data_IF_860887438559
#
_entry.id   IF_860887438559
#
_cell.length_a   1.000
_cell.length_b   1.000
_cell.length_c   1.000
_cell.angle_alpha   90.00
_cell.angle_beta   90.00
_cell.angle_gamma   90.00
#
_symmetry.space_group_name_H-M   'P 1'
#
loop_
_entity.id
_entity.type
_entity.pdbx_description
1 polymer ?
#
# COMPACT_ATOMS: atom_id res chain seq x y z
N UNK A 1 -12.06 -12.79 -26.36
CA UNK A 1 -10.88 -12.81 -24.81
C UNK A 1 -12.49 -12.29 -24.18
N UNK A 2 -12.78 -11.50 -23.94
CA UNK A 2 -13.84 -11.05 -22.67
C UNK A 2 -15.01 -12.24 -22.74
N UNK A 3 -15.99 -12.71 -23.55
CA UNK A 3 -16.45 -14.01 -23.67
C UNK A 3 -15.96 -15.10 -23.01
N UNK A 4 -14.56 -15.16 -23.50
CA UNK A 4 -14.26 -16.70 -23.16
C UNK A 4 -13.80 -16.52 -21.56
N UNK A 5 -13.35 -15.23 -20.82
CA UNK A 5 -13.50 -15.49 -19.56
C UNK A 5 -14.89 -15.46 -18.48
N UNK A 6 -15.71 -14.60 -19.78
CA UNK A 6 -17.03 -14.81 -18.39
C UNK A 6 -17.66 -16.44 -18.47
N UNK A 7 -17.28 -16.93 -19.92
CA UNK A 7 -17.72 -18.47 -20.03
C UNK A 7 -17.02 -19.26 -18.68
N UNK A 8 -15.74 -19.14 -19.55
CA UNK A 8 -14.84 -19.91 -17.92
C UNK A 8 -15.13 -19.53 -16.21
N UNK A 9 -15.80 -18.21 -16.12
CA UNK A 9 -16.35 -18.27 -14.59
C UNK A 9 -17.75 -18.60 -14.72
N UNK A 10 -18.27 -18.74 -15.54
CA UNK A 10 -19.91 -19.65 -15.80
C UNK A 10 -19.41 -20.99 -15.23
N UNK A 11 -18.65 -21.72 -16.08
CA UNK A 11 -18.66 -23.45 -15.94
C UNK A 11 -17.57 -23.79 -14.75
N UNK A 12 -16.87 -22.56 -14.30
CA UNK A 12 -15.83 -22.89 -13.29
C UNK A 12 -16.58 -24.10 -12.08
N UNK A 13 -17.45 -23.64 -11.52
CA UNK A 13 -18.25 -24.37 -9.98
C UNK A 13 -18.45 -26.08 -10.74
N UNK A 14 -18.59 -25.99 -11.76
CA UNK A 14 -18.82 -27.72 -12.66
C UNK A 14 -17.64 -28.74 -13.00
N UNK A 15 -16.79 -27.41 -13.50
CA UNK A 15 -15.52 -28.30 -13.98
C UNK A 15 -14.91 -28.85 -13.17
N UNK A 16 -14.46 -28.05 -11.81
CA UNK A 16 -13.60 -28.25 -10.45
C UNK A 16 -12.39 -27.82 -10.91
N UNK A 17 -11.50 -27.24 -10.01
CA UNK A 17 -9.99 -27.08 -9.91
C UNK A 17 -9.00 -28.12 -10.98
N UNK A 18 -9.27 -29.04 -11.53
CA UNK A 18 -7.94 -29.67 -11.66
C UNK A 18 -8.69 -29.62 -12.93
N UNK A 19 -9.47 -29.59 -14.15
CA UNK A 19 -9.90 -30.11 -15.29
C UNK A 19 -9.20 -28.54 -16.04
N UNK A 20 -10.09 -27.60 -14.64
CA UNK A 20 -9.87 -25.69 -15.19
C UNK A 20 -7.48 -26.02 -15.39
N UNK A 21 -7.29 -26.36 -14.10
CA UNK A 21 -5.63 -26.42 -14.23
C UNK A 21 -5.19 -26.86 -15.60
N UNK A 22 -5.77 -28.14 -15.92
CA UNK A 22 -5.35 -28.90 -17.02
C UNK A 22 -5.53 -27.90 -18.49
N UNK A 23 -6.94 -27.58 -18.41
CA UNK A 23 -7.34 -26.53 -19.39
C UNK A 23 -6.90 -25.20 -19.32
N UNK A 24 -6.06 -24.54 -18.71
CA UNK A 24 -5.50 -23.61 -18.50
C UNK A 24 -4.03 -23.67 -18.92
N UNK A 25 -3.39 -24.97 -18.91
CA UNK A 25 -2.10 -25.41 -19.54
C UNK A 25 -2.20 -25.58 -20.72
N UNK A 26 -3.28 -26.06 -21.31
CA UNK A 26 -3.40 -26.71 -22.60
C UNK A 26 -3.43 -25.22 -23.50
N UNK A 27 -4.48 -24.53 -22.67
CA UNK A 27 -4.34 -23.09 -23.84
C UNK A 27 -3.56 -22.35 -23.60
N UNK A 28 -2.61 -22.51 -22.42
CA UNK A 28 -1.35 -21.57 -22.35
C UNK A 28 -0.27 -22.17 -23.58
N UNK A 29 0.39 -23.33 -23.46
CA UNK A 29 0.93 -24.23 -24.30
C UNK A 29 0.37 -24.27 -25.83
N UNK A 30 -0.43 -23.70 -25.69
CA UNK A 30 -1.46 -23.99 -27.29
C UNK A 30 -1.41 -22.52 -28.03
N UNK A 31 -1.51 -21.10 -27.03
CA UNK A 31 -1.38 -19.67 -27.67
C UNK A 31 0.17 -20.07 -27.81
N UNK A 32 0.90 -20.26 -26.54
CA UNK A 32 2.55 -20.09 -26.96
C UNK A 32 3.29 -20.13 -28.53
N UNK A 33 2.82 -21.90 -28.67
CA UNK A 33 3.34 -22.87 -29.58
C UNK A 33 2.84 -22.66 -30.73
N UNK A 34 1.56 -22.21 -30.81
CA UNK A 34 0.98 -21.99 -32.20
C UNK A 34 1.75 -20.79 -32.85
N UNK A 35 2.21 -20.90 -33.47
CA UNK A 35 3.37 -20.53 -34.34
C UNK A 35 2.64 -19.71 -35.69
N UNK A 36 1.59 -19.47 -35.66
CA UNK A 36 0.96 -18.80 -36.83
C UNK A 36 -0.30 -17.92 -36.44
N UNK A 37 -0.02 -16.66 -36.86
CA UNK A 37 -0.92 -15.03 -37.12
C UNK A 37 -1.75 -14.68 -36.63
N UNK A 38 -2.33 -15.48 -35.54
CA UNK A 38 -3.56 -15.01 -34.89
C UNK A 38 -3.04 -13.96 -34.23
N UNK A 39 -3.39 -12.55 -34.04
CA UNK A 39 -3.22 -11.44 -32.85
C UNK A 39 -3.54 -11.99 -31.62
N UNK A 40 -2.94 -12.68 -31.16
CA UNK A 40 -2.80 -13.18 -29.67
C UNK A 40 -1.86 -12.16 -28.92
N UNK A 41 -2.89 -10.97 -28.79
CA UNK A 41 -2.23 -9.89 -27.46
C UNK A 41 -1.37 -10.48 -26.67
N UNK A 42 -0.36 -10.33 -26.34
CA UNK A 42 0.96 -10.64 -25.45
C UNK A 42 -0.15 -10.54 -23.87
N UNK A 43 -1.09 -9.53 -23.68
CA UNK A 43 -2.01 -9.73 -22.49
C UNK A 43 -2.90 -10.44 -22.41
N UNK A 44 -3.03 -11.64 -23.30
CA UNK A 44 -3.60 -12.13 -23.41
C UNK A 44 -3.24 -13.73 -22.84
N UNK A 45 -1.73 -13.84 -23.57
CA UNK A 45 -1.26 -14.98 -23.21
C UNK A 45 -0.38 -14.77 -21.66
N UNK A 46 -0.47 -13.18 -21.06
CA UNK A 46 -0.01 -13.46 -19.19
C UNK A 46 -1.37 -13.68 -18.70
N UNK A 47 -1.88 -13.39 -19.08
CA UNK A 47 -3.96 -13.19 -18.33
C UNK A 47 -3.93 -15.27 -18.12
N UNK A 48 -3.71 -15.70 -19.22
CA UNK A 48 -4.27 -16.96 -18.93
C UNK A 48 -2.78 -17.74 -18.06
N UNK A 49 -1.42 -17.10 -18.15
CA UNK A 49 -0.92 -18.03 -17.44
C UNK A 49 -0.65 -17.71 -15.77
N UNK A 50 -1.69 -16.13 -15.55
CA UNK A 50 -1.35 -16.13 -13.93
C UNK A 50 -2.70 -16.75 -13.79
N UNK A 51 -3.46 -17.30 -14.36
CA UNK A 51 -4.67 -17.80 -13.88
C UNK A 51 -3.96 -19.74 -13.91
N UNK A 52 -3.42 -20.37 -15.35
CA UNK A 52 -3.00 -21.44 -14.50
C UNK A 52 -2.00 -21.40 -13.25
N UNK A 53 -0.95 -20.35 -12.85
CA UNK A 53 -0.68 -20.56 -11.75
C UNK A 53 -0.84 -20.64 -11.19
N UNK A 54 -2.12 -19.85 -10.59
CA UNK A 54 -2.87 -19.38 -9.39
C UNK A 54 -3.71 -21.24 -9.36
N UNK A 55 -4.22 -21.38 -10.36
CA UNK A 55 -4.63 -22.99 -10.24
C UNK A 55 -3.66 -24.09 -9.47
N UNK A 56 -2.74 -23.76 -10.45
CA UNK A 56 -1.50 -24.81 -9.96
C UNK A 56 -1.41 -24.56 -8.20
N UNK A 57 -0.83 -23.65 -8.12
CA UNK A 57 -1.02 -23.53 -6.59
C UNK A 57 -2.42 -23.82 -5.31
N UNK A 58 -3.49 -23.83 -6.15
CA UNK A 58 -5.09 -24.05 -5.57
C UNK A 58 -4.92 -25.91 -5.74
N UNK A 59 -4.37 -26.21 -6.81
CA UNK A 59 -4.14 -27.80 -6.75
C UNK A 59 -2.96 -28.49 -5.77
N UNK A 60 -2.02 -27.76 -5.75
CA UNK A 60 -1.00 -28.27 -4.81
C UNK A 60 -1.83 -27.83 -3.30
N UNK A 61 -1.82 -26.55 -3.33
CA UNK A 61 -2.04 -26.42 -1.51
C UNK A 61 -3.31 -27.32 -0.57
N UNK A 62 -4.44 -27.62 -1.90
CA UNK A 62 -5.24 -29.04 -1.27
C UNK A 62 -5.10 -29.94 -0.97
N UNK A 63 -3.51 -30.27 -1.14
CA UNK A 63 -2.88 -31.28 0.00
C UNK A 63 -1.98 -30.75 1.18
N UNK A 64 -2.54 -29.87 1.86
CA UNK A 64 -1.79 -28.74 2.97
C UNK A 64 -2.71 -28.73 3.91
N UNK A 65 -2.46 -28.03 5.24
CA UNK A 65 -3.41 -27.34 6.00
C UNK A 65 -3.49 -26.08 5.36
N UNK A 66 -3.11 -25.19 4.77
CA UNK A 66 -3.45 -24.31 4.02
C UNK A 66 -3.77 -24.21 3.01
N UNK A 67 -5.00 -24.33 2.41
CA UNK A 67 -5.15 -24.80 1.14
C UNK A 67 -5.48 -23.19 0.73
N UNK A 68 -5.16 -23.10 -0.90
CA UNK A 68 -5.24 -22.16 -1.72
C UNK A 68 -6.83 -21.98 -2.38
N UNK A 69 -7.99 -21.45 -1.47
CA UNK A 69 -9.25 -21.42 -2.15
C UNK A 69 -9.79 -21.07 -3.91
N UNK A 70 -10.61 -22.42 -4.41
CA UNK A 70 -10.56 -22.05 -5.54
C UNK A 70 -11.86 -21.13 -5.95
N UNK A 71 -12.60 -20.26 -5.11
CA UNK A 71 -12.98 -19.11 -5.20
C UNK A 71 -12.43 -17.53 -4.72
N UNK A 72 -11.23 -17.72 -4.39
CA UNK A 72 -10.25 -16.95 -4.43
C UNK A 72 -9.55 -16.36 -6.00
N UNK A 73 -9.22 -17.86 -6.71
CA UNK A 73 -8.55 -18.11 -8.11
C UNK A 73 -9.34 -17.05 -8.59
N UNK A 74 -10.92 -17.38 -8.91
CA UNK A 74 -12.12 -17.01 -9.91
C UNK A 74 -12.13 -15.36 -9.44
N UNK A 75 -11.98 -15.28 -8.58
CA UNK A 75 -12.06 -13.80 -7.89
C UNK A 75 -11.56 -12.64 -7.80
N UNK A 76 -9.48 -13.22 -8.08
CA UNK A 76 -8.73 -12.69 -8.56
C UNK A 76 -8.49 -12.54 -10.14
N UNK A 77 -8.51 -13.59 -10.45
CA UNK A 77 -8.99 -13.27 -12.04
C UNK A 77 -10.02 -12.36 -12.37
N UNK A 78 -11.65 -12.26 -12.20
CA UNK A 78 -12.06 -11.50 -12.28
C UNK A 78 -11.54 -9.91 -12.45
N UNK A 79 -11.30 -9.53 -11.43
CA UNK A 79 -10.62 -8.73 -11.02
C UNK A 79 -9.73 -8.15 -12.31
N UNK A 80 -8.95 -8.84 -12.29
CA UNK A 80 -7.75 -8.85 -13.55
C UNK A 80 -8.84 -8.74 -15.44
N UNK A 81 -9.52 -9.54 -15.67
CA UNK A 81 -10.24 -9.45 -16.78
C UNK A 81 -11.22 -7.90 -16.90
N UNK A 82 -11.85 -7.26 -15.77
CA UNK A 82 -12.07 -6.41 -15.72
C UNK A 82 -11.12 -5.21 -16.50
N UNK A 83 -10.18 -5.04 -15.68
CA UNK A 83 -9.00 -4.23 -16.23
C UNK A 83 -8.80 -4.37 -17.32
N UNK A 84 -8.60 -5.19 -18.54
CA UNK A 84 -7.92 -5.09 -19.49
C UNK A 84 -8.82 -4.04 -20.64
N UNK A 85 -9.05 -3.05 -20.20
CA UNK A 85 -9.96 -2.30 -21.24
C UNK A 85 -8.38 -1.29 -21.53
N UNK A 86 -8.03 -2.03 -23.14
CA UNK A 86 -7.48 -0.94 -23.81
C UNK A 86 -7.55 0.45 -24.66
N UNK A 87 -9.19 0.94 -24.34
CA UNK A 87 -9.33 2.16 -25.03
C UNK A 87 -10.38 3.39 -24.58
N UNK A 88 -9.69 3.39 -23.23
CA UNK A 88 -10.37 4.66 -22.14
C UNK A 88 -9.13 5.64 -22.29
N UNK A 89 -8.00 5.26 -22.28
CA UNK A 89 -6.88 6.09 -22.33
C UNK A 89 -6.14 6.38 -22.80
N UNK A 90 -6.54 7.64 -23.56
CA UNK A 90 -5.55 8.51 -24.44
C UNK A 90 -5.80 9.98 -24.64
N UNK A 91 -5.43 10.22 -23.13
CA UNK A 91 -5.08 12.17 -23.34
C UNK A 91 -3.75 12.11 -23.53
N UNK A 92 -3.90 12.54 -24.91
CA UNK A 92 -2.44 12.47 -26.06
C UNK A 92 -1.41 13.90 -25.39
N UNK A 93 -0.77 14.08 -24.19
CA UNK A 93 -0.26 15.50 -24.61
C UNK A 93 1.36 15.09 -24.93
N UNK A 94 1.30 14.88 -26.45
CA UNK A 94 2.53 14.89 -27.43
C UNK A 94 3.64 16.81 -26.83
N UNK A 95 4.01 16.50 -26.31
CA UNK A 95 4.69 17.55 -26.48
C UNK A 95 6.14 17.10 -27.39
N UNK A 96 6.84 17.68 -28.59
CA UNK A 96 7.69 17.26 -28.95
C UNK A 96 8.75 17.49 -28.48
N UNK A 97 9.79 17.04 -28.40
CA UNK A 97 11.34 17.26 -27.97
C UNK A 97 12.43 16.69 -28.98
N UNK A 98 12.21 17.31 -29.75
CA UNK A 98 13.51 16.91 -30.64
C UNK A 98 14.72 17.00 -30.32
N UNK A 99 15.02 16.12 -29.57
CA UNK A 99 16.54 15.26 -29.37
C UNK A 99 16.58 14.17 -28.15
N UNK A 100 17.25 13.23 -28.67
CA UNK A 100 18.10 11.62 -27.57
C UNK A 100 16.61 10.83 -27.65
N UNK A 101 17.33 10.00 -28.10
CA UNK A 101 16.72 8.71 -27.96
C UNK A 101 16.61 7.97 -26.01
N UNK A 102 15.79 8.19 -25.63
CA UNK A 102 15.14 7.87 -24.10
C UNK A 102 13.78 7.44 -24.60
N UNK A 103 14.14 6.30 -23.83
CA UNK A 103 12.81 5.26 -24.31
C UNK A 103 11.41 5.95 -23.45
N UNK A 104 10.33 6.53 -24.27
CA UNK A 104 9.61 7.03 -23.41
C UNK A 104 8.87 6.14 -23.05
N UNK A 105 8.67 6.42 -21.48
CA UNK A 105 7.42 6.06 -20.77
C UNK A 105 6.15 6.56 -20.76
N UNK A 106 5.26 5.87 -21.52
CA UNK A 106 3.99 6.34 -21.52
C UNK A 106 3.45 6.77 -20.24
N UNK A 107 3.40 8.22 -20.03
CA UNK A 107 3.04 8.91 -18.95
C UNK A 107 1.36 8.49 -19.15
N UNK A 108 0.42 7.83 -18.41
CA UNK A 108 -0.76 7.22 -18.43
C UNK A 108 -1.69 8.48 -17.89
N UNK A 109 -2.37 9.60 -18.44
CA UNK A 109 -3.23 10.53 -17.35
C UNK A 109 -4.37 9.63 -17.01
N UNK A 110 -4.27 9.59 -15.70
CA UNK A 110 -5.26 8.19 -14.54
C UNK A 110 -6.63 9.13 -14.19
N UNK A 111 -7.77 9.18 -14.85
CA UNK A 111 -8.93 10.00 -14.69
C UNK A 111 -9.50 9.29 -13.26
N UNK A 112 -9.82 10.11 -12.72
CA UNK A 112 -10.00 9.89 -11.04
C UNK A 112 -11.55 9.19 -11.38
N UNK A 113 -12.18 9.71 -11.96
CA UNK A 113 -13.49 9.35 -12.54
C UNK A 113 -13.79 7.51 -12.78
N UNK A 114 -12.91 7.27 -14.00
CA UNK A 114 -12.96 6.13 -14.56
C UNK A 114 -12.43 4.72 -13.51
N UNK A 115 -11.33 5.31 -12.51
CA UNK A 115 -10.76 4.97 -11.76
C UNK A 115 -11.39 4.03 -10.88
N UNK A 116 -12.49 5.02 -10.05
CA UNK A 116 -13.62 4.92 -9.39
C UNK A 116 -14.65 3.59 -9.75
N UNK A 117 -14.52 3.90 -11.16
CA UNK A 117 -15.94 3.00 -11.67
C UNK A 117 -15.23 1.66 -11.95
N UNK A 118 -14.16 1.75 -12.35
CA UNK A 118 -13.70 0.17 -12.73
C UNK A 118 -13.11 -0.15 -11.29
N UNK A 119 -12.84 0.17 -10.18
CA UNK A 119 -12.19 -0.09 -8.67
C UNK A 119 -14.21 -0.60 -8.40
N UNK A 120 -15.50 -0.15 -8.41
CA UNK A 120 -16.20 -0.70 -8.21
C UNK A 120 -16.96 -1.62 -9.21
N UNK A 121 -16.78 -1.90 -10.21
CA UNK A 121 -16.66 -3.23 -11.49
C UNK A 121 -16.08 -4.23 -11.13
N UNK A 122 -15.05 -4.19 -10.73
CA UNK A 122 -14.05 -4.95 -9.78
C UNK A 122 -14.40 -5.58 -8.42
N UNK A 123 -14.67 -5.03 -7.67
CA UNK A 123 -15.49 -5.61 -6.30
C UNK A 123 -16.87 -6.24 -7.25
N UNK A 124 -17.35 -5.68 -7.32
CA UNK A 124 -18.58 -6.62 -8.14
C UNK A 124 -18.58 -7.85 -8.58
N UNK A 125 -17.36 -7.71 -10.20
CA UNK A 125 -16.79 -8.66 -10.30
C UNK A 125 -16.18 -9.90 -9.74
N UNK A 126 -15.47 -9.79 -8.88
CA UNK A 126 -14.95 -10.04 -7.44
C UNK A 126 -15.86 -11.03 -6.86
N UNK A 127 -16.69 -10.34 -6.60
CA UNK A 127 -17.78 -10.52 -5.40
C UNK A 127 -19.06 -11.76 -5.83
N UNK A 128 -19.27 -11.41 -7.35
CA UNK A 128 -20.13 -12.61 -7.75
C UNK A 128 -19.48 -13.70 -8.46
N UNK A 129 -18.04 -13.69 -8.81
CA UNK A 129 -17.10 -14.79 -9.17
C UNK A 129 -17.02 -15.70 -7.95
N UNK A 130 -16.43 -15.21 -7.00
CA UNK A 130 -16.57 -16.03 -5.56
C UNK A 130 -17.85 -16.64 -4.77
N UNK A 131 -18.67 -16.09 -5.47
CA UNK A 131 -19.84 -16.29 -4.72
C UNK A 131 -20.99 -17.38 -5.39
N UNK A 132 -20.83 -17.14 -6.85
CA UNK A 132 -21.33 -18.49 -7.53
C UNK A 132 -20.27 -19.91 -7.45
N UNK A 133 -19.15 -19.88 -6.92
CA UNK A 133 -18.53 -20.91 -6.49
C UNK A 133 -18.99 -21.39 -5.12
N UNK A 134 -19.16 -20.34 -4.16
CA UNK A 134 -18.93 -20.94 -2.90
C UNK A 134 -20.59 -21.41 -3.03
N UNK A 135 -21.76 -21.06 -3.73
CA UNK A 135 -23.51 -20.88 -4.03
C UNK A 135 -23.39 -22.77 -4.79
N UNK A 136 -22.67 -23.12 -5.58
CA UNK A 136 -22.97 -24.27 -6.31
C UNK A 136 -22.33 -25.26 -5.92
N UNK A 137 -20.92 -25.29 -4.91
CA UNK A 137 -20.32 -26.01 -4.46
C UNK A 137 -20.45 -26.48 -3.01
N UNK A 138 -21.68 -25.41 -2.32
CA UNK A 138 -21.75 -25.10 -0.87
C UNK A 138 -21.02 -25.28 0.35
N UNK A 139 -19.71 -24.51 -0.40
CA UNK A 139 -18.57 -24.08 0.51
C UNK A 139 -19.19 -23.50 1.69
N UNK A 140 -18.55 -23.78 3.16
CA UNK A 140 -19.13 -23.60 4.07
C UNK A 140 -18.70 -21.71 4.29
N UNK A 141 -18.55 -20.84 3.73
CA UNK A 141 -18.41 -19.85 3.29
C UNK A 141 -19.23 -18.11 3.32
N UNK A 142 -19.07 -17.50 4.59
CA UNK A 142 -19.84 -16.59 4.12
C UNK A 142 -20.04 -15.21 3.59
N UNK A 143 -21.24 -15.06 3.08
CA UNK A 143 -20.93 -14.04 1.99
C UNK A 143 -20.78 -12.19 2.59
N UNK A 144 -20.48 -12.66 3.30
CA UNK A 144 -19.59 -11.09 4.18
C UNK A 144 -18.44 -11.14 4.11
N UNK A 145 -17.90 -12.50 4.36
CA UNK A 145 -16.37 -12.95 3.83
C UNK A 145 -15.86 -12.93 2.58
N UNK A 146 -16.93 -13.27 1.38
CA UNK A 146 -16.49 -12.52 0.31
C UNK A 146 -16.59 -11.64 -0.43
N UNK A 147 -17.61 -10.61 0.26
CA UNK A 147 -18.13 -9.07 -0.01
C UNK A 147 -16.41 -8.54 0.59
N UNK A 148 -16.03 -8.66 1.83
CA UNK A 148 -14.55 -8.40 2.72
C UNK A 148 -13.27 -8.48 1.72
N UNK A 149 -12.49 -9.91 0.83
CA UNK A 149 -11.95 -10.25 0.58
C UNK A 149 -12.33 -9.04 -0.90
N UNK A 150 -13.20 -9.70 -1.21
CA UNK A 150 -13.61 -8.53 -2.65
C UNK A 150 -13.04 -7.12 -3.02
N UNK A 151 -13.27 -6.76 -1.84
CA UNK A 151 -12.97 -5.45 -1.58
C UNK A 151 -11.60 -4.92 -1.86
N UNK A 152 -11.10 -5.73 -0.72
CA UNK A 152 -9.40 -6.11 -0.53
C UNK A 152 -8.80 -5.72 -1.90
N UNK A 153 -9.14 -7.18 -2.51
CA UNK A 153 -8.48 -7.97 -3.58
C UNK A 153 -8.38 -6.87 -4.78
N UNK A 154 -10.17 -6.20 -4.48
CA UNK A 154 -9.65 -5.27 -6.18
C UNK A 154 -9.17 -3.99 -5.85
N UNK A 155 -9.29 -3.31 -4.75
CA UNK A 155 -8.20 -2.20 -4.59
C UNK A 155 -6.70 -2.68 -4.67
N UNK A 156 -6.41 -3.76 -4.05
CA UNK A 156 -4.97 -4.62 -4.28
C UNK A 156 -4.89 -4.27 -5.81
N UNK A 157 -5.94 -5.01 -6.00
CA UNK A 157 -5.59 -5.14 -8.08
C UNK A 157 -5.52 -3.65 -9.09
N UNK A 158 -6.47 -3.14 -8.35
CA UNK A 158 -6.04 -1.21 -8.63
C UNK A 158 -4.90 -1.41 -8.76
N UNK A 159 -4.25 -0.94 -7.23
CA UNK A 159 -2.81 -0.37 -6.77
C UNK A 159 -2.11 -1.13 -8.00
N UNK A 160 -1.77 -2.52 -7.69
CA UNK A 160 -0.85 -3.32 -8.94
C UNK A 160 -1.38 -2.67 -10.36
N UNK A 161 -1.99 -2.18 -10.75
CA UNK A 161 -2.21 -1.87 -12.36
C UNK A 161 -1.46 -0.27 -12.16
N UNK A 162 -1.60 0.15 -11.20
CA UNK A 162 -1.35 1.77 -11.18
C UNK A 162 0.26 1.73 -11.18
N UNK A 163 0.53 0.53 -10.58
CA UNK A 163 2.01 1.31 -10.23
C UNK A 163 3.15 0.38 -11.96
N UNK A 164 3.85 1.53 -11.93
CA UNK A 164 4.35 1.59 -13.29
C UNK A 164 5.67 0.24 -13.21
N UNK A 165 5.13 -0.88 -13.90
CA UNK A 165 6.29 -2.34 -13.66
C UNK A 165 6.91 -2.63 -15.14
N UNK A 166 8.16 -3.33 -15.30
CA UNK A 166 8.59 -3.80 -16.29
C UNK A 166 7.22 -5.83 -16.22
N UNK A 167 7.02 -5.83 -15.49
CA UNK A 167 5.72 -7.25 -15.16
C UNK A 167 4.23 -6.93 -15.84
N UNK A 168 4.06 -7.91 -16.58
CA UNK A 168 2.83 -7.34 -17.30
C UNK A 168 1.65 -7.08 -16.43
N UNK A 169 0.91 -6.59 -16.38
CA UNK A 169 -0.19 -6.05 -15.83
C UNK A 169 -1.67 -7.09 -15.64
N UNK A 170 -1.28 -7.87 -16.49
CA UNK A 170 -2.11 -8.99 -16.39
C UNK A 170 -1.85 -10.71 -15.74
N UNK A 171 0.02 -10.45 -15.33
CA UNK A 171 0.29 -10.98 -14.60
C UNK A 171 0.18 -10.44 -12.45
N UNK A 172 0.64 -9.28 -12.71
CA UNK A 172 0.77 -8.88 -11.12
C UNK A 172 -0.42 -8.60 -10.28
N UNK A 173 -1.67 -8.09 -11.55
CA UNK A 173 -2.69 -8.00 -10.77
C UNK A 173 -3.94 -8.69 -10.22
N UNK A 174 -3.84 -10.12 -10.71
CA UNK A 174 -4.39 -11.27 -10.74
C UNK A 174 -3.59 -12.04 -9.25
N UNK A 175 -2.29 -12.15 -9.69
CA UNK A 175 -1.69 -12.86 -8.64
C UNK A 175 -1.32 -12.00 -6.88
N UNK A 176 -1.67 -10.74 -7.11
CA UNK A 176 -1.32 -9.53 -5.90
C UNK A 176 -2.56 -9.46 -5.26
N UNK A 177 -3.65 -9.38 -6.03
CA UNK A 177 -5.32 -9.62 -5.55
C UNK A 177 -5.34 -11.22 -4.71
N UNK A 178 -5.24 -11.99 -5.45
CA UNK A 178 -5.18 -13.45 -5.27
C UNK A 178 -4.54 -13.74 -3.71
N UNK A 179 -3.21 -13.63 -3.64
CA UNK A 179 -2.82 -13.21 -2.62
C UNK A 179 -3.04 -12.65 -1.41
N UNK A 180 -3.77 -11.48 -1.57
CA UNK A 180 -3.82 -10.51 -0.26
C UNK A 180 -5.37 -11.33 0.54
N UNK A 181 -6.13 -11.16 -0.98
CA UNK A 181 -7.63 -12.13 -0.43
C UNK A 181 -7.20 -13.47 0.36
N UNK A 182 -6.17 -14.12 -0.21
CA UNK A 182 -5.88 -15.65 0.51
C UNK A 182 -5.21 -15.43 1.99
N UNK A 183 -4.80 -14.43 2.30
CA UNK A 183 -4.10 -14.47 3.30
C UNK A 183 -5.55 -13.50 4.26
N UNK A 184 -5.95 -13.08 4.27
CA UNK A 184 -7.34 -12.99 4.70
C UNK A 184 -8.52 -13.74 5.01
N UNK A 185 -8.31 -14.30 4.22
CA UNK A 185 -9.20 -15.76 4.35
C UNK A 185 -8.76 -16.43 5.81
N UNK A 186 -7.75 -16.63 5.43
CA UNK A 186 -6.88 -17.64 6.50
C UNK A 186 -7.21 -17.13 8.16
N UNK A 187 -7.16 -15.78 8.41
CA UNK A 187 -7.45 -15.21 9.61
C UNK A 187 -8.63 -15.03 9.81
N UNK A 188 -9.59 -15.93 8.81
CA UNK A 188 -11.24 -15.64 8.87
C UNK A 188 -11.78 -14.64 9.36
N UNK A 189 -11.16 -13.36 9.18
CA UNK A 189 -11.58 -11.95 9.76
C UNK A 189 -12.59 -11.24 9.00
N UNK A 190 -13.65 -11.02 9.68
CA UNK A 190 -14.25 -10.30 8.40
C UNK A 190 -15.52 -9.43 9.27
N UNK A 191 -15.82 -7.85 8.71
CA UNK A 191 -16.64 -7.09 9.03
C UNK A 191 -17.85 -6.99 8.36
N UNK A 192 -18.56 -6.18 9.15
CA UNK A 192 -20.27 -5.96 7.76
C UNK A 192 -20.06 -5.46 6.61
N UNK A 193 -20.14 -5.78 5.71
CA UNK A 193 -20.70 -5.00 4.66
C UNK A 193 -20.79 -3.20 4.62
N UNK A 194 -21.77 -3.21 5.49
CA UNK A 194 -21.91 -1.38 6.38
C UNK A 194 -20.45 -1.13 6.54
N UNK A 195 -19.74 -1.40 6.97
CA UNK A 195 -18.43 -0.87 7.93
C UNK A 195 -17.72 -1.00 6.45
N UNK A 196 -17.37 -1.95 5.91
CA UNK A 196 -16.87 -2.12 4.60
C UNK A 196 -16.62 -0.63 3.57
N UNK A 197 -17.99 -0.29 3.51
CA UNK A 197 -18.90 0.57 2.45
C UNK A 197 -18.10 1.68 3.19
N UNK A 198 -18.28 2.17 4.58
CA UNK A 198 -17.83 3.27 5.32
C UNK A 198 -16.39 3.48 5.22
N UNK A 199 -15.79 2.79 5.31
CA UNK A 199 -13.99 2.62 5.53
C UNK A 199 -13.53 2.90 4.30
N UNK A 200 -14.01 2.45 3.11
CA UNK A 200 -13.61 1.69 1.61
C UNK A 200 -14.40 4.18 1.40
N UNK A 201 -15.35 4.15 1.17
CA UNK A 201 -15.56 5.23 0.77
C UNK A 201 -15.13 6.74 1.32
N UNK A 202 -14.74 6.50 2.79
CA UNK A 202 -14.25 7.32 3.68
C UNK A 202 -12.80 7.49 3.57
N UNK A 203 -11.82 6.24 3.13
CA UNK A 203 -10.75 6.59 2.72
C UNK A 203 -10.15 6.70 1.43
N UNK A 204 -11.40 6.66 0.35
CA UNK A 204 -11.23 6.76 -1.15
C UNK A 204 -11.56 8.78 -1.19
N UNK A 205 -12.52 9.05 -0.50
CA UNK A 205 -12.61 10.55 -0.46
C UNK A 205 -11.53 11.20 -0.18
N UNK A 206 -10.62 10.94 0.97
CA UNK A 206 -9.58 11.37 1.26
C UNK A 206 -8.58 11.19 0.35
N UNK A 207 -8.38 10.29 0.03
CA UNK A 207 -7.28 9.88 -0.87
C UNK A 207 -7.90 10.88 -2.37
N UNK A 208 -8.80 10.90 -3.07
CA UNK A 208 -9.31 12.14 -3.78
C UNK A 208 -9.04 13.60 -3.61
N UNK A 209 -9.11 13.96 -1.73
CA UNK A 209 -8.72 15.54 -1.72
C UNK A 209 -7.31 15.29 -1.80
N UNK A 210 -6.16 14.30 -1.74
CA UNK A 210 -4.80 14.38 -1.36
C UNK A 210 -5.01 14.40 -3.11
N UNK A 211 -5.36 14.37 -3.69
CA UNK A 211 -4.59 13.82 -5.09
C UNK A 211 -5.03 15.43 -5.81
N UNK A 212 -5.83 15.79 -5.42
CA UNK A 212 -6.71 17.20 -6.03
C UNK A 212 -5.92 18.45 -5.22
N UNK A 213 -5.35 17.96 -4.09
CA UNK A 213 -4.47 19.28 -3.13
C UNK A 213 -2.77 18.76 -3.75
N UNK A 214 -2.50 18.24 -5.06
CA UNK A 214 -0.90 18.02 -5.52
C UNK A 214 -0.29 17.66 -4.27
N UNK A 215 -0.97 16.39 -3.81
CA UNK A 215 0.00 16.08 -2.83
C UNK A 215 0.10 14.17 -2.88
N UNK A 216 -0.33 13.55 -3.24
CA UNK A 216 -0.36 12.43 -3.57
C UNK A 216 -1.13 12.11 -5.07
N UNK A 217 -0.15 10.70 -5.92
CA UNK A 217 -0.60 10.31 -6.88
C UNK A 217 -1.49 9.49 -6.70
N UNK A 218 -2.09 8.56 -8.67
CA UNK A 218 -3.19 7.45 -7.89
C UNK A 218 -2.52 6.61 -7.34
N UNK A 219 -1.28 6.27 -7.47
CA UNK A 219 -0.97 5.00 -6.90
C UNK A 219 -0.73 4.98 -5.33
N UNK A 220 -0.15 6.62 -4.76
CA UNK A 220 -0.48 6.92 -3.59
C UNK A 220 -2.09 6.98 -3.29
N UNK A 221 -3.26 7.23 -3.37
CA UNK A 221 -4.43 7.42 -3.32
C UNK A 221 -5.23 5.87 -3.28
N UNK A 222 -4.40 4.54 -4.01
CA UNK A 222 -4.88 3.65 -4.10
C UNK A 222 -4.26 2.69 -2.78
N UNK A 223 -3.14 3.52 -2.66
CA UNK A 223 -2.86 2.78 -1.51
C UNK A 223 -2.73 3.24 0.18
N UNK A 224 -3.36 4.05 0.00
CA UNK A 224 -3.92 4.90 1.12
C UNK A 224 -5.47 4.17 1.44
N UNK A 225 -6.29 3.93 0.47
CA UNK A 225 -7.73 3.51 0.17
C UNK A 225 -7.36 1.78 1.09
N UNK A 226 -6.00 1.24 0.49
CA UNK A 226 -6.10 -0.06 1.04
C UNK A 226 -5.89 0.29 2.53
N UNK A 227 -4.34 0.93 2.25
CA UNK A 227 -4.28 0.88 4.14
C UNK A 227 -5.47 1.41 5.24
N UNK A 228 -6.03 2.50 4.56
CA UNK A 228 -7.34 3.15 5.51
C UNK A 228 -8.56 1.96 5.39
N UNK A 229 -8.68 1.75 4.60
CA UNK A 229 -10.16 0.46 4.34
C UNK A 229 -9.27 -0.44 6.21
N UNK A 230 -7.93 -1.33 6.05
CA UNK A 230 -7.38 -2.28 6.64
C UNK A 230 -7.36 -2.04 8.26
N UNK A 231 -6.63 -0.48 7.97
CA UNK A 231 -6.47 0.00 9.56
C UNK A 231 -7.82 0.40 10.24
N UNK A 232 -8.92 1.03 9.88
CA UNK A 232 -10.22 1.19 10.04
C UNK A 232 -11.11 -0.25 10.59
N UNK A 233 -11.34 -1.02 9.24
CA UNK A 233 -11.62 -2.41 9.88
C UNK A 233 -11.21 -3.12 11.01
N UNK A 234 -9.19 -3.25 11.13
CA UNK A 234 -9.05 -3.99 12.79
C UNK A 234 -8.39 -3.11 13.93
N UNK A 235 -8.57 -1.64 13.80
CA UNK A 235 -8.47 -0.84 14.89
C UNK A 235 -9.30 -0.03 15.19
N UNK A 236 -9.94 0.54 13.95
CA UNK A 236 -10.88 1.56 13.97
C UNK A 236 -10.29 2.96 13.67
N UNK A 237 -11.58 3.68 13.64
CA UNK A 237 -11.44 4.93 12.85
C UNK A 237 -10.20 6.24 13.64
N UNK A 238 -9.90 5.47 14.68
CA UNK A 238 -9.37 7.04 15.60
C UNK A 238 -7.71 6.56 14.82
N UNK A 239 -7.27 4.80 14.97
CA UNK A 239 -5.71 4.83 14.68
C UNK A 239 -5.54 5.15 13.03
N UNK A 240 -6.61 5.18 12.14
CA UNK A 240 -6.78 6.10 10.86
C UNK A 240 -6.39 7.43 10.88
N UNK A 241 -7.18 7.78 11.66
CA UNK A 241 -6.99 9.01 11.61
C UNK A 241 -5.57 10.18 12.20
N UNK A 242 -4.96 8.76 12.88
CA UNK A 242 -3.38 9.30 12.99
C UNK A 242 -2.65 9.49 12.16
N UNK A 243 -2.82 8.01 11.34
CA UNK A 243 -2.31 8.18 10.37
C UNK A 243 -2.21 8.89 9.43
N UNK A 244 -3.60 9.64 8.91
CA UNK A 244 -3.87 10.70 8.02
C UNK A 244 -3.57 11.84 8.19
N UNK A 245 -3.57 11.90 9.67
CA UNK A 245 -2.57 13.61 10.20
C UNK A 245 -1.09 13.50 9.96
N UNK A 246 -0.66 12.50 9.44
CA UNK A 246 1.00 12.31 9.43
C UNK A 246 0.65 12.26 7.87
N UNK A 247 -0.19 11.83 7.11
CA UNK A 247 -0.05 12.18 5.53
C UNK A 247 -0.33 13.85 5.30
N UNK A 248 -1.18 14.47 6.03
CA UNK A 248 -1.69 16.13 5.81
C UNK A 248 -0.20 17.14 6.26
N UNK A 249 0.09 16.71 7.54
CA UNK A 249 1.34 17.17 8.14
C UNK A 249 2.58 16.87 6.83
N UNK A 250 2.75 15.93 6.85
CA UNK A 250 3.93 15.89 5.80
C UNK A 250 3.99 16.12 4.07
N UNK A 251 2.75 15.99 3.67
CA UNK A 251 1.98 16.59 2.51
C UNK A 251 2.40 18.44 2.63
N UNK A 252 1.94 19.13 3.55
CA UNK A 252 1.92 20.29 3.92
C UNK A 252 3.37 20.63 3.64
N UNK A 253 4.36 20.11 5.03
CA UNK A 253 5.59 20.44 5.09
C UNK A 253 6.45 20.35 3.91
N UNK A 254 6.18 19.23 2.91
CA UNK A 254 6.64 19.09 1.72
C UNK A 254 7.05 20.50 0.43
N UNK A 255 5.70 20.91 0.95
CA UNK A 255 5.56 22.37 0.00
C UNK A 255 5.75 23.45 0.72
N UNK A 256 6.05 23.60 2.04
CA UNK A 256 6.99 24.46 2.93
C UNK A 256 8.41 24.71 2.28
N UNK A 257 8.57 26.22 1.97
CA UNK A 257 9.94 26.55 1.10
C UNK A 257 10.35 26.10 0.33
N UNK A 258 9.26 25.39 -0.66
CA UNK A 258 9.75 24.23 -1.50
C UNK A 258 10.86 25.22 -2.67
N UNK A 259 10.14 25.84 -3.17
CA UNK A 259 10.83 27.25 -4.22
C UNK A 259 12.68 27.28 -4.23
N UNK A 260 12.76 27.29 -2.31
CA UNK A 260 13.99 27.89 -1.89
C UNK A 260 14.56 26.31 -2.04
N UNK A 261 14.81 24.97 -1.36
CA UNK A 261 14.45 23.41 -1.53
C UNK A 261 15.12 23.43 -3.22
N UNK A 262 14.58 23.70 -4.11
CA UNK A 262 14.30 23.32 -5.31
C UNK A 262 15.75 24.29 -5.77
N UNK A 263 16.16 25.62 -5.45
CA UNK A 263 17.17 26.42 -5.74
C UNK A 263 18.71 25.83 -5.29
N UNK A 264 18.85 24.70 -4.12
CA UNK A 264 19.77 24.32 -3.66
C UNK A 264 19.74 22.80 -4.08
N UNK A 265 18.66 22.24 -5.06
CA UNK A 265 18.82 20.94 -5.37
C UNK A 265 18.19 20.08 -4.61
N UNK A 266 17.62 20.38 -3.50
CA UNK A 266 17.37 19.00 -2.50
C UNK A 266 16.03 18.89 -2.49
N UNK A 267 14.78 19.62 -3.24
CA UNK A 267 13.71 19.50 -3.28
C UNK A 267 12.90 18.10 -3.59
N UNK A 268 12.04 17.78 -3.06
CA UNK A 268 10.85 16.42 -3.28
C UNK A 268 11.14 16.18 -4.66
N UNK A 269 11.49 14.92 -5.44
CA UNK A 269 11.04 14.56 -6.41
C UNK A 269 9.55 14.70 -6.62
N UNK A 270 9.23 15.45 -8.03
CA UNK A 270 7.91 15.45 -8.42
C UNK A 270 6.67 16.46 -7.70
N UNK A 271 7.53 17.54 -7.86
CA UNK A 271 6.33 18.90 -7.03
C UNK A 271 6.39 18.02 -5.45
N UNK A 272 6.86 17.65 -4.95
CA UNK A 272 6.53 17.21 -3.57
C UNK A 272 5.26 16.08 -3.64
N UNK A 273 5.20 15.37 -4.75
CA UNK A 273 3.68 14.22 -4.83
C UNK A 273 4.56 13.31 -4.70
N UNK A 274 3.70 12.58 -3.36
CA UNK A 274 4.25 11.25 -3.07
C UNK A 274 3.48 10.04 -3.42
N UNK A 275 4.27 9.12 -3.39
CA UNK A 275 3.87 7.88 -4.71
C UNK A 275 3.67 6.66 -3.50
N UNK A 276 2.94 5.14 -4.13
CA UNK A 276 3.19 4.42 -3.22
C UNK A 276 4.05 4.12 -2.67
N UNK A 277 4.98 4.02 -2.99
CA UNK A 277 6.37 3.87 -1.91
C UNK A 277 6.46 4.58 -0.91
N UNK A 278 5.96 6.17 -0.75
CA UNK A 278 5.96 6.70 0.68
C UNK A 278 4.80 6.24 1.44
N UNK A 279 3.83 5.61 0.90
CA UNK A 279 2.47 5.43 1.73
C UNK A 279 3.23 3.91 2.28
N UNK A 280 3.38 3.16 1.49
CA UNK A 280 3.66 1.71 2.32
C UNK A 280 5.37 2.18 3.29
N UNK A 281 6.27 2.81 2.82
CA UNK A 281 7.37 2.65 3.60
C UNK A 281 7.23 3.08 5.05
N UNK A 282 6.26 3.92 5.00
CA UNK A 282 5.70 4.30 5.97
C UNK A 282 4.90 4.30 7.20
N UNK A 283 4.12 3.37 6.50
CA UNK A 283 2.97 2.64 7.01
C UNK A 283 2.84 1.09 7.02
N UNK A 284 3.67 0.66 6.28
CA UNK A 284 3.56 -1.36 6.48
C UNK A 284 3.56 -1.57 8.15
N UNK A 285 4.84 -1.28 9.05
CA UNK A 285 4.82 -1.06 10.26
C UNK A 285 3.42 -0.99 11.10
N UNK A 286 2.60 0.17 10.50
CA UNK A 286 1.48 0.47 11.40
C UNK A 286 0.25 -0.54 11.05
N UNK A 287 0.58 -0.77 9.73
CA UNK A 287 -0.81 -1.63 9.30
C UNK A 287 -0.12 -3.39 9.93
N UNK A 288 0.78 -3.66 9.91
CA UNK A 288 0.91 -4.72 10.96
C UNK A 288 0.73 -5.16 11.77
N UNK A 289 0.68 -3.70 12.58
CA UNK A 289 0.50 -3.08 14.09
C UNK A 289 -1.48 -3.25 14.58
N UNK A 290 -2.15 -2.38 13.15
CA UNK A 290 -3.31 -2.50 13.49
C UNK A 290 -4.09 -3.66 13.22
N UNK A 291 -3.36 -4.91 12.37
CA UNK A 291 -4.00 -5.89 12.04
C UNK A 291 -3.28 -7.27 13.18
N UNK A 292 -2.14 -6.83 13.76
CA UNK A 292 -1.66 -7.33 14.95
C UNK A 292 -2.75 -7.32 16.27
N UNK A 293 -2.83 -5.84 16.44
CA UNK A 293 -4.14 -5.39 17.49
C UNK A 293 -5.35 -6.28 17.20
N UNK A 294 -5.88 -6.17 16.21
CA UNK A 294 -7.06 -7.20 15.58
C UNK A 294 -7.27 -8.29 15.95
N UNK A 295 -6.10 -9.45 16.18
CA UNK A 295 -6.07 -11.11 16.03
C UNK A 295 -5.47 -11.11 17.09
N UNK A 296 -4.77 -10.11 17.74
CA UNK A 296 -3.91 -10.83 19.48
C UNK A 296 -4.70 -9.26 20.92
N UNK A 297 -5.85 -9.13 20.79
CA UNK A 297 -6.40 -8.27 21.58
C UNK A 297 -6.12 -8.65 22.78
N UNK A 298 -5.04 -9.19 23.54
CA UNK A 298 -4.81 -9.65 24.81
C UNK A 298 -3.44 -8.53 24.96
N UNK A 299 -2.57 -8.64 23.61
CA UNK A 299 -1.39 -8.00 23.85
C UNK A 299 -1.66 -5.99 23.49
N UNK A 300 -3.00 -5.83 23.36
CA UNK A 300 -3.25 -4.26 23.10
C UNK A 300 -2.43 -3.06 23.20
N UNK A 301 -2.33 -3.26 24.78
CA UNK A 301 -1.31 -2.08 25.20
C UNK A 301 0.30 -2.03 24.53
N UNK A 302 0.98 -2.79 24.79
CA UNK A 302 2.07 -2.62 24.00
C UNK A 302 1.69 -2.14 22.37
N UNK A 303 1.04 -2.84 21.42
CA UNK A 303 0.79 -2.88 20.02
C UNK A 303 0.27 -1.44 19.84
N UNK A 304 -0.85 -0.90 21.15
CA UNK A 304 -0.97 0.35 20.57
C UNK A 304 -0.09 1.52 20.47
N UNK A 305 1.11 1.52 22.01
CA UNK A 305 2.26 2.23 21.72
C UNK A 305 3.24 1.93 20.60
N UNK A 306 3.27 0.96 19.85
CA UNK A 306 4.27 0.36 19.02
C UNK A 306 3.34 1.20 17.70
N UNK A 307 2.25 1.51 17.88
CA UNK A 307 1.72 1.90 16.09
C UNK A 307 1.83 3.33 16.59
N UNK A 308 1.63 4.13 17.82
CA UNK A 308 1.62 5.72 18.13
C UNK A 308 2.97 5.76 17.95
N UNK A 309 4.06 5.06 17.76
CA UNK A 309 5.73 5.07 18.15
C UNK A 309 5.85 5.30 16.36
N UNK A 310 5.18 4.13 15.62
CA UNK A 310 5.43 3.99 13.67
C UNK A 310 4.86 5.43 13.30
N UNK A 311 3.27 5.82 13.59
CA UNK A 311 3.17 6.72 12.93
C UNK A 311 4.21 8.51 13.40
N UNK A 312 4.28 8.10 14.56
CA UNK A 312 5.17 9.46 15.29
C UNK A 312 6.76 9.36 14.30
N UNK A 313 7.51 8.32 14.70
CA UNK A 313 8.03 8.23 13.81
C UNK A 313 8.53 8.67 12.44
N UNK A 314 7.34 8.50 11.65
CA UNK A 314 7.15 8.76 10.32
C UNK A 314 6.68 10.36 9.77
N UNK A 315 6.22 10.88 11.34
CA UNK A 315 5.69 12.10 11.27
C UNK A 315 7.02 12.78 11.64
N UNK A 316 8.10 12.55 12.45
CA UNK A 316 9.07 12.98 13.06
C UNK A 316 10.03 13.07 12.16
N UNK A 317 10.45 12.11 11.22
CA UNK A 317 11.22 12.33 10.04
C UNK A 317 10.61 13.22 8.91
N UNK A 318 9.32 12.93 8.70
CA UNK A 318 9.12 13.96 7.39
C UNK A 318 9.43 15.35 8.05
N UNK A 319 8.48 15.74 9.85
CA UNK A 319 9.09 17.30 9.76
C UNK A 319 10.53 17.35 9.74
N UNK A 320 11.62 16.95 10.47
CA UNK A 320 12.82 17.08 10.45
C UNK A 320 13.70 17.26 9.17
N UNK A 321 13.20 16.43 8.57
CA UNK A 321 13.66 16.19 6.80
C UNK A 321 13.43 17.43 6.25
N UNK A 322 12.06 17.87 6.39
CA UNK A 322 11.36 19.09 5.63
C UNK A 322 11.91 20.49 5.93
N UNK A 323 11.83 20.36 7.68
CA UNK A 323 11.56 21.57 8.56
C UNK A 323 13.39 22.18 8.59
N UNK A 324 14.02 20.83 8.87
CA UNK A 324 15.48 20.90 9.04
C UNK A 324 16.29 21.36 7.91
N UNK A 325 16.28 21.25 7.08
CA UNK A 325 16.57 21.71 5.55
C UNK A 325 16.74 23.30 5.31
N UNK A 326 15.72 24.00 6.10
CA UNK A 326 15.96 25.34 6.13
C UNK A 326 16.41 26.08 7.49
N UNK A 327 17.01 24.99 8.14
CA UNK A 327 18.30 25.46 9.39
C UNK A 327 19.02 26.79 8.82
N UNK A 328 18.98 27.56 9.50
CA UNK A 328 20.53 28.14 9.42
C UNK A 328 21.86 28.11 10.01
N UNK A 329 22.43 27.75 8.79
CA UNK A 329 23.66 27.39 9.69
C UNK A 329 24.02 26.06 8.90
N UNK A 330 25.09 24.86 9.10
CA UNK A 330 25.59 23.59 8.91
C UNK A 330 24.76 22.41 9.62
N UNK A 331 24.33 21.64 8.97
CA UNK A 331 24.06 20.34 9.81
C UNK A 331 25.24 19.47 10.26
N UNK A 332 25.21 18.91 10.91
CA UNK A 332 25.95 17.57 11.26
C UNK A 332 25.78 15.84 10.99
N UNK A 333 26.92 15.20 10.45
CA UNK A 333 26.42 13.75 10.06
C UNK A 333 26.33 13.01 11.85
N UNK A 334 25.06 12.62 11.63
CA UNK A 334 24.76 11.64 12.85
C UNK A 334 26.35 10.38 13.65
N UNK A 335 26.74 10.09 12.61
CA UNK A 335 27.67 8.87 12.90
C UNK A 335 29.19 9.86 13.28
N UNK A 336 29.47 11.01 13.07
CA UNK A 336 30.73 11.75 13.27
C UNK A 336 30.67 12.90 13.45
N UNK A 337 29.69 13.45 13.64
CA UNK A 337 29.00 14.77 14.61
C UNK A 337 30.03 16.02 13.69
N UNK A 338 30.35 15.83 12.55
CA UNK A 338 31.15 16.37 11.97
C UNK A 338 30.48 17.15 10.97
N UNK A 339 30.37 18.39 10.60
CA UNK A 339 29.56 18.82 9.37
C UNK A 339 29.32 19.16 8.66
N UNK A 340 27.95 18.93 7.69
CA UNK A 340 28.07 18.37 6.59
C UNK A 340 26.75 19.26 5.92
N UNK A 341 27.08 19.24 4.29
CA UNK A 341 26.02 19.99 3.37
C UNK A 341 24.07 19.34 4.14
N UNK A 342 23.51 20.78 3.68
CA UNK A 342 22.53 20.96 3.81
C UNK A 342 21.89 19.54 2.86
N UNK A 343 20.49 18.85 3.30
CA UNK A 343 20.06 17.53 2.39
C UNK A 343 20.72 16.49 2.18
N UNK A 344 22.03 16.31 3.05
CA UNK A 344 22.65 15.05 2.76
C UNK A 344 22.05 14.02 3.90
N UNK A 345 21.80 12.66 3.29
CA UNK A 345 21.32 11.48 3.67
C UNK A 345 22.47 11.34 5.13
N UNK A 346 21.29 11.30 6.40
CA UNK A 346 21.92 11.58 7.59
C UNK A 346 22.40 12.31 8.45
N UNK A 347 22.48 13.62 7.80
CA UNK A 347 22.93 15.01 8.36
C UNK A 347 21.91 15.48 9.22
N UNK A 348 21.87 15.50 10.44
CA UNK A 348 20.91 16.00 11.28
C UNK A 348 21.36 17.87 12.02
N UNK A 349 20.03 18.53 11.98
CA UNK A 349 20.21 19.65 12.17
C UNK A 349 19.00 19.72 13.61
N UNK A 350 19.56 21.16 14.34
CA UNK A 350 19.31 21.33 15.91
C UNK A 350 17.84 21.76 15.18
N UNK A 351 17.13 22.26 14.02
CA UNK A 351 16.15 22.57 14.06
C UNK A 351 15.00 21.46 13.88
N UNK A 352 16.00 20.52 12.67
CA UNK A 352 15.45 19.20 12.86
C UNK A 352 14.81 18.68 14.02
N UNK A 353 15.86 18.28 14.88
CA UNK A 353 15.53 17.26 15.76
C UNK A 353 14.69 18.32 16.78
N UNK A 354 14.16 19.35 17.10
CA UNK A 354 13.26 20.11 17.41
C UNK A 354 12.11 20.03 16.64
N UNK A 355 12.38 19.91 15.36
CA UNK A 355 11.05 19.55 14.64
C UNK A 355 10.54 17.99 14.82
N UNK A 356 11.12 16.74 14.80
CA UNK A 356 10.75 15.73 15.43
C UNK A 356 10.37 15.54 16.32
N UNK A 357 10.96 16.57 17.64
CA UNK A 357 10.18 16.07 18.64
C UNK A 357 8.69 16.54 18.81
N UNK A 358 8.60 17.61 17.99
CA UNK A 358 7.35 18.53 18.34
C UNK A 358 6.36 17.74 16.70
N UNK A 359 6.66 16.87 15.74
CA UNK A 359 5.70 16.03 15.05
C UNK A 359 5.69 14.75 15.83
N UNK A 360 6.68 14.58 16.62
CA UNK A 360 6.35 13.07 17.69
C UNK A 360 5.29 13.21 18.85
N UNK A 361 4.87 14.52 19.13
CA UNK A 361 4.12 15.05 19.92
C UNK A 361 2.96 15.64 19.75
N UNK A 362 2.55 16.02 18.69
CA UNK A 362 1.39 16.01 17.92
C UNK A 362 0.45 14.87 17.54
N UNK A 363 1.78 14.02 17.48
CA UNK A 363 0.85 12.18 17.28
C UNK A 363 0.35 11.86 18.68
N UNK A 364 1.27 12.19 19.79
CA UNK A 364 0.92 11.67 20.90
C UNK A 364 -0.49 12.47 21.74
N UNK A 365 -0.35 13.43 21.28
CA UNK A 365 -1.51 14.65 22.23
C UNK A 365 -2.71 13.92 21.26
N UNK A 366 -2.61 13.96 19.80
CA UNK A 366 -3.62 13.71 19.00
C UNK A 366 -4.24 11.80 18.95
N UNK A 367 -3.38 11.36 19.67
CA UNK A 367 -3.69 9.96 20.01
C UNK A 367 -4.50 9.66 21.28
N UNK A 368 -4.03 10.68 22.63
CA UNK A 368 -4.90 10.53 23.59
C UNK A 368 -6.23 11.37 23.30
N UNK A 369 -6.69 12.32 22.39
CA UNK A 369 -7.94 13.17 22.26
C UNK A 369 -8.74 12.26 21.24
N UNK A 370 -8.44 11.76 20.90
CA UNK A 370 -8.62 10.75 19.44
C UNK A 370 -9.44 9.43 20.33
N UNK A 371 -9.09 9.07 21.80
CA UNK A 371 -9.45 7.86 23.10
C UNK A 371 -8.58 6.67 23.04
N UNK A 372 -7.24 6.91 22.08
CA UNK A 372 -6.65 5.56 21.97
C UNK A 372 -5.85 5.10 22.84
N UNK A 373 -5.85 6.07 23.90
CA UNK A 373 -4.91 5.49 25.08
C UNK A 373 -5.50 6.79 26.31
N UNK A 374 -5.94 5.90 27.86
CA UNK A 374 -6.39 6.87 28.51
C UNK A 374 -5.42 7.99 29.52
N UNK A 375 -4.37 7.23 29.59
CA UNK A 375 -3.20 7.97 29.71
C UNK A 375 -2.16 9.62 28.91
N UNK A 376 -2.54 10.47 29.61
CA UNK A 376 -1.73 11.83 29.00
C UNK A 376 -0.39 11.70 28.66
N UNK A 377 -0.09 11.87 29.37
CA UNK A 377 1.22 11.94 29.81
C UNK A 377 2.14 10.69 29.44
N UNK A 378 1.88 9.18 29.71
CA UNK A 378 2.55 8.70 29.48
C UNK A 378 2.00 8.34 27.62
N UNK A 379 1.01 8.39 27.59
CA UNK A 379 1.07 8.62 25.59
C UNK A 379 2.05 9.76 24.96
N UNK A 380 2.02 10.83 25.47
CA UNK A 380 2.92 12.19 24.58
C UNK A 380 4.14 11.46 24.74
N UNK A 381 4.62 11.17 26.39
CA UNK A 381 5.70 10.83 26.80
C UNK A 381 6.57 9.88 25.61
N UNK A 382 5.85 8.87 25.74
CA UNK A 382 6.22 7.38 24.84
C UNK A 382 6.71 7.53 23.49
N UNK A 383 5.43 8.38 22.67
CA UNK A 383 5.04 8.37 21.50
C UNK A 383 6.01 9.40 21.16
N UNK A 384 5.98 10.48 21.86
CA UNK A 384 7.11 11.13 21.55
C UNK A 384 8.70 11.20 21.66
N UNK A 385 9.16 10.01 22.69
CA UNK A 385 10.38 9.19 22.89
C UNK A 385 10.59 8.59 21.71
N UNK A 386 9.73 7.60 21.35
CA UNK A 386 9.60 6.63 20.22
C UNK A 386 10.04 7.25 18.78
N UNK A 387 9.00 8.56 18.82
CA UNK A 387 9.35 9.15 17.46
C UNK A 387 10.38 9.87 17.28
N UNK A 388 11.00 10.42 18.24
CA UNK A 388 12.19 11.13 17.77
C UNK A 388 13.49 9.77 17.46
N UNK A 389 13.42 8.59 18.73
CA UNK A 389 14.27 7.96 18.46
C UNK A 389 14.44 6.84 16.80
N UNK A 390 13.17 7.02 16.73
CA UNK A 390 12.93 6.20 15.23
C UNK A 390 13.32 7.16 14.11
N UNK A 391 12.94 8.79 14.20
CA UNK A 391 13.99 9.65 13.64
C UNK A 391 15.00 9.49 13.18
N UNK A 392 15.64 9.27 14.86
CA UNK A 392 17.87 9.32 14.81
C UNK A 392 17.87 8.04 14.26
N UNK A 393 16.69 7.00 13.82
CA UNK A 393 17.49 5.68 13.62
C UNK A 393 17.24 6.07 11.80
N UNK A 394 16.46 6.29 11.48
CA UNK A 394 16.00 6.93 10.03
C UNK A 394 17.57 7.42 9.67
N UNK A 395 18.21 8.75 10.15
CA UNK A 395 19.32 9.38 10.18
C UNK A 395 20.25 8.67 10.01
N UNK A 396 20.73 7.39 11.37
CA UNK A 396 21.80 6.64 11.31
C UNK A 396 21.94 5.39 10.19
N UNK A 397 20.95 5.08 9.72
CA UNK A 397 20.59 4.00 8.15
C UNK A 397 20.82 5.20 7.12
N UNK A 398 20.19 6.58 7.22
CA UNK A 398 20.65 7.21 6.24
C UNK A 398 22.17 7.43 5.90
N UNK A 399 23.02 7.76 7.13
CA UNK A 399 24.23 8.16 6.67
C UNK A 399 24.88 6.63 6.88
N UNK A 400 24.54 5.62 7.23
CA UNK A 400 25.36 4.56 6.77
C UNK A 400 24.87 3.40 5.81
N UNK A 401 23.83 2.77 5.80
CA UNK A 401 23.05 2.13 4.44
C UNK A 401 22.73 2.82 3.19
N UNK A 402 22.20 3.83 3.56
CA UNK A 402 21.54 4.77 2.32
C UNK A 402 22.57 5.35 1.49
N UNK A 403 23.59 5.81 2.04
CA UNK A 403 24.92 6.90 1.44
C UNK A 403 25.38 5.32 0.55
N UNK A 404 25.44 4.24 1.05
CA UNK A 404 26.27 2.81 0.37
C UNK A 404 25.17 1.81 -0.78
N UNK A 405 24.06 2.62 -0.64
CA UNK A 405 23.54 1.86 -1.99
C UNK A 405 22.85 0.70 -1.52
N UNK A 406 22.62 0.00 -0.20
CA UNK A 406 22.30 -1.13 0.11
C UNK A 406 20.68 -0.91 0.28
N UNK A 407 20.46 0.20 1.05
CA UNK A 407 19.29 0.51 1.03
C UNK A 407 18.50 2.01 -0.16
N UNK A 408 17.47 1.53 -0.20
CA UNK A 408 16.69 2.97 -0.76
C UNK A 408 15.74 3.99 0.37
N UNK A 409 15.67 5.08 0.07
CA UNK A 409 15.18 6.05 0.66
C UNK A 409 13.80 5.56 1.47
N UNK A 410 12.63 4.77 0.50
CA UNK A 410 11.65 3.95 1.23
C UNK A 410 12.14 2.78 2.00
N UNK A 411 13.38 2.16 1.73
CA UNK A 411 13.43 0.99 3.00
C UNK A 411 14.43 1.58 4.09
N UNK A 412 14.68 2.87 3.66
CA UNK A 412 15.34 3.30 5.27
C UNK A 412 14.03 4.12 6.07
N UNK A 413 12.89 4.71 5.63
CA UNK A 413 11.72 5.03 6.06
C UNK A 413 10.81 3.70 7.10
N UNK A 414 11.03 2.73 6.02
CA UNK A 414 10.62 1.16 6.55
C UNK A 414 11.24 0.78 8.03
N UNK A 415 12.48 1.04 8.03
CA UNK A 415 13.21 0.16 8.54
C UNK A 415 13.31 1.52 10.10
N UNK A 416 13.08 2.64 10.07
CA UNK A 416 13.12 3.60 11.16
C UNK A 416 11.77 3.45 11.82
N UNK A 417 10.90 3.32 10.65
CA UNK A 417 8.91 2.88 11.70
C UNK A 417 9.11 1.63 12.30
N UNK A 418 9.11 0.55 11.89
CA UNK A 418 9.78 -0.52 12.44
C UNK A 418 10.28 -0.28 13.78
N UNK A 419 11.84 0.37 13.98
CA UNK A 419 12.77 0.72 14.76
C UNK A 419 11.42 1.48 16.29
N UNK A 420 10.78 2.66 15.44
CA UNK A 420 10.30 3.55 15.98
C UNK A 420 8.98 2.65 17.04
N UNK A 421 8.22 1.75 16.30
CA UNK A 421 7.70 0.70 16.49
C UNK A 421 8.08 -0.29 18.10
N UNK A 422 9.11 -0.78 17.95
CA UNK A 422 9.47 -1.79 18.83
C UNK A 422 10.66 -0.39 20.42
N UNK A 423 11.02 0.85 19.56
CA UNK A 423 11.24 1.48 21.07
C UNK A 423 10.03 1.62 21.98
N UNK A 424 9.12 2.45 20.94
CA UNK A 424 7.63 2.25 22.04
C UNK A 424 7.47 1.79 22.72
N UNK A 425 7.83 -0.29 22.32
CA UNK A 425 6.65 -1.08 23.33
C UNK A 425 7.84 -0.98 24.06
N UNK A 426 9.08 -1.08 23.98
CA UNK A 426 9.84 -1.41 25.38
C UNK A 426 9.97 -0.47 26.51
N UNK A 427 9.56 0.73 26.09
CA UNK A 427 9.74 2.07 26.85
C UNK A 427 8.25 1.88 27.83
N UNK A 428 7.29 1.57 26.88
CA UNK A 428 5.96 1.20 27.78
C UNK A 428 6.32 0.25 28.88
N UNK A 429 7.04 -0.83 28.34
CA UNK A 429 7.49 -2.28 29.07
C UNK A 429 8.24 -1.31 30.66
N UNK A 430 8.73 -1.07 30.06
CA UNK A 430 9.96 -0.20 31.01
C UNK A 430 9.55 1.17 32.06
N UNK A 431 8.10 1.63 31.56
CA UNK A 431 7.75 2.60 32.40
C UNK A 431 6.67 2.26 33.14
N UNK A 432 5.65 1.39 32.95
CA UNK A 432 4.73 0.73 33.45
C UNK A 432 4.91 -1.00 34.14
#
# INVERSE_FOLDING_TARGET
MHILYLLLILIAPFAGVNLLFIFSVVLFLGIRFSGKNVLCDRDATSLIFSLAFMLFVSVISGSFSYTYPFYIVLAAFAIAAVGNHKTSFSETDSVPDSSLRRRTIKKRSFSILWSSAFLALRIAAAFFAASWIVYWQKLPVSYNLIFFIAVIGAVTGSLFESIPSKIDKNISVPLGAGMTMWIFEDFRYWVSPEKMVVALVFSFILGVLAYRAKIADVSALLSAALLGVLIIVFSGLSWYLLLLTFFILGGGFTKYKYAYKESIGIAQAKDGIRSYENVFSNSTAALALAVAYGVFPEHSLPIIYAYMGTVATATGDTLASEIGTTAKGRPRMITTLRLSEPGVDGAVSLLGEFAAIFGSAVIGVLAYLLGISDNFILTVLITTAGGFFGTNVDSFLGATLQKRGVLSNSGVNLMATFAGAGISAVLYFLIT
#
